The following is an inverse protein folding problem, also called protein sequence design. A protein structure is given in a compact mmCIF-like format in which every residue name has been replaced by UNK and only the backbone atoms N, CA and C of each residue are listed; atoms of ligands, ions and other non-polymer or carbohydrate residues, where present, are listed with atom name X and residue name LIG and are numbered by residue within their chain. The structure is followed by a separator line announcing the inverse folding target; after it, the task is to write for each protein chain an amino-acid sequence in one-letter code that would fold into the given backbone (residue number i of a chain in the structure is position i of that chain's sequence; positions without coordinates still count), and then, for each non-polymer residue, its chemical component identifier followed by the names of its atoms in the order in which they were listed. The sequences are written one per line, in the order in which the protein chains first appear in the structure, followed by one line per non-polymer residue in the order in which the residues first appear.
data_IF_671405638563
#
_entry.id   IF_671405638563
#
_cell.length_a   1.000
_cell.length_b   1.000
_cell.length_c   1.000
_cell.angle_alpha   90.00
_cell.angle_beta   90.00
_cell.angle_gamma   90.00
#
_symmetry.space_group_name_H-M   'P 1'
#
loop_
_entity.id
_entity.type
_entity.pdbx_description
1 polymer ?
#
# COMPACT_ATOMS: atom_id res chain seq x y z
N UNK A 1 -21.76 15.97 -23.71
CA UNK A 1 -20.80 16.80 -22.96
C UNK A 1 -22.09 16.82 -21.94
N UNK A 2 -22.00 16.29 -21.09
CA UNK A 2 -22.79 16.46 -19.25
C UNK A 2 -22.00 17.16 -18.91
N UNK A 3 -22.65 18.29 -18.36
CA UNK A 3 -22.10 19.43 -17.58
C UNK A 3 -21.58 18.38 -16.33
N UNK A 4 -20.65 18.40 -15.38
CA UNK A 4 -19.94 18.08 -14.29
C UNK A 4 -21.41 18.59 -12.95
N UNK A 5 -22.28 18.24 -12.71
CA UNK A 5 -23.18 19.07 -11.65
C UNK A 5 -22.12 18.82 -10.34
N UNK A 6 -22.53 20.29 -10.37
CA UNK A 6 -21.24 20.54 -8.97
C UNK A 6 -20.95 20.49 -7.92
N UNK A 7 -20.24 19.62 -7.05
CA UNK A 7 -20.44 19.09 -5.47
C UNK A 7 -21.24 20.54 -4.72
N UNK A 8 -22.56 20.23 -4.20
CA UNK A 8 -22.98 20.77 -3.14
C UNK A 8 -22.33 20.96 -1.88
N UNK A 9 -20.91 21.09 -1.68
CA UNK A 9 -20.60 20.77 -0.41
C UNK A 9 -19.39 21.32 -0.73
N UNK A 10 -18.14 20.95 0.30
CA UNK A 10 -16.37 21.33 0.23
C UNK A 10 -15.88 20.21 -1.26
N UNK A 11 -14.85 20.54 -1.24
CA UNK A 11 -14.27 19.75 -2.30
C UNK A 11 -13.97 18.12 -1.72
N UNK A 12 -14.00 17.44 -2.41
CA UNK A 12 -13.34 15.75 -1.51
C UNK A 12 -11.93 15.71 -1.86
N UNK A 13 -11.33 15.99 -0.51
CA UNK A 13 -9.97 15.26 -0.49
C UNK A 13 -9.77 13.86 -1.20
N UNK A 14 -8.43 13.70 -1.87
CA UNK A 14 -7.99 12.91 -3.10
C UNK A 14 -6.59 12.73 -2.70
N UNK A 15 -5.72 11.87 -1.36
CA UNK A 15 -4.63 11.39 -1.41
C UNK A 15 -4.53 10.75 -2.18
N UNK A 16 -3.09 10.86 -3.43
CA UNK A 16 -2.36 9.82 -4.03
C UNK A 16 -1.36 9.68 -3.84
N UNK A 17 -1.05 8.28 -3.32
CA UNK A 17 0.23 7.70 -3.00
C UNK A 17 0.67 6.81 -3.86
N UNK A 18 1.63 7.26 -4.15
CA UNK A 18 2.61 7.11 -5.32
C UNK A 18 3.61 5.78 -4.53
N UNK A 19 3.09 5.10 -5.69
CA UNK A 19 4.11 3.11 -4.67
C UNK A 19 4.26 2.42 -5.59
N UNK A 20 5.03 1.68 -6.01
CA UNK A 20 5.29 0.35 -6.60
C UNK A 20 4.70 -1.18 -5.44
N UNK A 21 4.40 -2.38 -5.93
CA UNK A 21 4.31 -3.22 -5.44
C UNK A 21 5.50 -4.25 -6.20
N UNK A 22 6.39 -4.74 -5.23
CA UNK A 22 7.27 -5.32 -5.73
C UNK A 22 7.49 -7.09 -5.38
N UNK A 23 7.32 -7.72 -6.52
CA UNK A 23 7.27 -9.42 -6.38
C UNK A 23 9.19 -9.56 -6.71
N UNK A 24 10.22 -10.15 -5.31
CA UNK A 24 11.25 -10.00 -5.94
C UNK A 24 11.47 -11.17 -7.08
N UNK A 25 10.70 -11.95 -7.08
CA UNK A 25 10.58 -13.50 -8.27
C UNK A 25 8.61 -13.41 -8.47
N UNK A 26 8.93 -13.37 -9.79
CA UNK A 26 7.50 -13.99 -10.02
C UNK A 26 7.38 -14.16 -11.95
N UNK A 27 7.52 -13.33 -12.91
CA UNK A 27 7.13 -14.46 -14.32
C UNK A 27 8.89 -14.35 -14.69
N UNK A 28 10.07 -13.52 -14.09
CA UNK A 28 11.13 -13.78 -14.17
C UNK A 28 12.12 -13.97 -12.88
N UNK A 29 13.12 -14.25 -13.08
CA UNK A 29 13.91 -14.93 -11.73
C UNK A 29 14.59 -13.58 -11.10
N UNK A 30 14.69 -13.92 -10.20
CA UNK A 30 15.12 -12.72 -8.95
C UNK A 30 15.69 -11.67 -9.24
N UNK A 31 17.05 -11.81 -10.60
CA UNK A 31 18.21 -11.37 -10.67
C UNK A 31 17.81 -10.47 -11.91
N UNK A 32 16.44 -11.16 -12.56
CA UNK A 32 16.26 -9.87 -13.47
C UNK A 32 15.12 -8.84 -12.95
N UNK A 33 14.26 -9.23 -12.00
CA UNK A 33 13.67 -8.24 -11.09
C UNK A 33 14.60 -7.53 -10.30
N UNK A 34 15.37 -7.86 -9.97
CA UNK A 34 16.45 -6.69 -9.17
C UNK A 34 17.44 -5.64 -9.69
N UNK A 35 17.69 -5.86 -11.28
CA UNK A 35 17.76 -5.34 -12.06
C UNK A 35 16.61 -4.12 -12.74
N UNK A 36 15.62 -4.36 -12.78
CA UNK A 36 14.68 -3.70 -13.10
C UNK A 36 14.29 -2.73 -11.62
N UNK A 37 14.83 -3.22 -10.13
CA UNK A 37 14.38 -2.81 -8.44
C UNK A 37 15.42 -1.36 -8.94
N UNK A 38 16.71 -1.62 -9.39
CA UNK A 38 17.60 -1.11 -9.58
C UNK A 38 17.96 0.35 -10.01
N UNK A 39 16.61 0.25 -11.61
CA UNK A 39 16.56 1.41 -12.47
C UNK A 39 15.31 2.30 -11.97
N UNK A 40 14.34 1.02 -11.29
CA UNK A 40 13.28 1.92 -10.55
C UNK A 40 13.77 2.69 -9.17
N UNK A 41 14.86 2.65 -8.63
CA UNK A 41 15.06 3.21 -7.42
C UNK A 41 16.13 4.24 -7.91
N UNK A 42 17.21 4.30 -8.77
CA UNK A 42 17.74 5.27 -9.25
C UNK A 42 17.16 6.45 -10.16
N UNK A 43 15.96 6.01 -10.61
CA UNK A 43 15.53 7.04 -11.56
C UNK A 43 14.32 7.62 -9.96
N UNK A 44 13.79 7.07 -9.28
CA UNK A 44 13.06 7.79 -8.34
C UNK A 44 13.70 8.67 -7.10
N UNK A 45 15.47 8.48 -6.96
CA UNK A 45 16.11 9.15 -6.31
C UNK A 45 16.31 10.80 -7.04
N UNK A 46 16.66 10.12 -8.79
CA UNK A 46 16.72 11.04 -9.44
C UNK A 46 15.43 12.00 -9.53
N UNK A 47 14.19 11.53 -9.77
CA UNK A 47 13.18 12.21 -9.82
C UNK A 47 12.76 13.24 -8.55
N UNK A 48 13.33 12.29 -7.65
CA UNK A 48 12.20 13.47 -6.38
C UNK A 48 13.57 13.95 -5.67
N UNK A 49 14.83 14.35 -6.08
CA UNK A 49 16.00 15.14 -6.35
C UNK A 49 15.25 16.65 -6.74
N UNK A 50 15.12 16.21 -8.15
CA UNK A 50 14.62 17.12 -9.48
C UNK A 50 13.15 18.03 -9.18
N UNK A 51 12.70 17.35 -8.67
CA UNK A 51 10.92 17.78 -8.43
C UNK A 51 10.79 17.90 -7.45
N UNK A 52 10.67 18.40 -6.18
CA UNK A 52 9.79 18.91 -5.18
C UNK A 52 8.42 18.84 -5.02
N UNK A 53 7.86 18.82 -6.37
CA UNK A 53 6.49 18.61 -6.81
C UNK A 53 5.62 17.69 -6.52
N UNK A 54 6.87 16.34 -6.72
CA UNK A 54 7.00 14.85 -6.07
C UNK A 54 7.09 14.65 -4.47
N UNK A 55 6.19 14.70 -4.28
CA UNK A 55 6.41 14.45 -2.62
C UNK A 55 6.82 13.87 -1.81
N UNK A 56 6.01 12.56 -2.08
CA UNK A 56 6.48 11.08 -1.55
C UNK A 56 6.18 10.19 -2.42
N UNK A 57 6.68 9.25 -2.05
CA UNK A 57 6.40 7.60 -2.50
C UNK A 57 7.26 6.48 -1.48
N UNK A 58 5.91 5.19 -1.50
CA UNK A 58 5.82 4.15 -0.79
C UNK A 58 6.82 3.31 -1.60
N UNK A 59 7.78 2.85 -1.06
CA UNK A 59 8.72 1.73 -1.29
C UNK A 59 8.35 0.07 -0.60
N UNK A 60 6.85 0.10 -1.24
CA UNK A 60 6.45 -1.21 -0.90
C UNK A 60 5.75 -1.66 0.44
N UNK A 61 5.98 -1.05 1.51
CA UNK A 61 6.40 -1.62 3.18
C UNK A 61 7.07 -2.60 3.19
N UNK A 62 8.25 -2.72 2.52
CA UNK A 62 9.27 -3.89 2.90
C UNK A 62 10.55 -3.70 2.51
N UNK A 63 11.74 -3.43 3.20
CA UNK A 63 13.02 -3.36 4.12
C UNK A 63 13.99 -4.23 2.50
N UNK A 64 13.22 -5.33 2.12
CA UNK A 64 14.20 -6.51 1.48
C UNK A 64 14.32 -5.60 -0.11
N UNK A 65 13.82 -4.95 -0.59
CA UNK A 65 13.80 -4.12 -1.58
C UNK A 65 15.14 -3.07 -1.54
N UNK A 66 15.30 -2.51 -0.50
CA UNK A 66 16.39 -1.88 -0.16
C UNK A 66 17.73 -2.04 0.04
N UNK A 67 17.48 -3.59 0.64
CA UNK A 67 19.02 -4.51 0.72
C UNK A 67 18.94 -4.94 -0.40
N UNK A 68 18.49 -5.53 -1.48
CA UNK A 68 18.66 -6.12 -2.82
C UNK A 68 19.15 -4.80 -3.40
N UNK A 69 18.85 -3.69 -3.30
CA UNK A 69 19.25 -2.56 -4.09
C UNK A 69 20.59 -2.13 -3.52
N UNK A 70 20.50 -2.08 -2.41
CA UNK A 70 22.64 -1.55 -2.20
C UNK A 70 23.24 -2.46 -2.26
N UNK A 71 22.73 -3.98 -2.35
CA UNK A 71 23.74 -4.64 -2.73
C UNK A 71 24.14 -4.85 -4.16
N UNK A 72 23.63 -3.73 -4.78
CA UNK A 72 24.64 -3.38 -5.90
C UNK A 72 24.54 -1.99 -6.04
N UNK A 73 23.96 -0.76 -5.46
CA UNK A 73 24.48 0.39 -5.03
C UNK A 73 24.67 1.13 -3.73
N UNK A 74 25.69 1.00 -3.46
CA UNK A 74 26.25 0.99 -1.88
C UNK A 74 25.76 2.55 -1.79
N UNK A 75 26.56 2.92 -2.77
CA UNK A 75 26.86 4.15 -2.82
C UNK A 75 25.59 5.01 -2.46
N UNK A 76 24.85 4.88 -3.07
CA UNK A 76 23.30 5.60 -2.62
C UNK A 76 22.76 5.39 -1.82
N UNK A 77 23.12 4.69 -0.42
CA UNK A 77 22.41 4.84 1.11
C UNK A 77 22.63 6.34 1.76
N UNK A 78 23.17 6.99 1.09
CA UNK A 78 22.98 8.39 1.81
C UNK A 78 21.84 8.94 1.40
N UNK A 79 21.95 9.24 0.07
CA UNK A 79 20.84 9.54 -0.54
C UNK A 79 19.13 8.89 -0.28
N UNK A 80 19.14 7.90 -0.05
CA UNK A 80 17.41 7.39 0.12
C UNK A 80 17.40 7.19 1.60
N UNK A 81 18.45 7.58 3.00
CA UNK A 81 18.28 8.14 4.34
C UNK A 81 18.28 9.24 4.39
N UNK A 82 18.59 10.56 3.00
CA UNK A 82 17.85 11.90 3.47
C UNK A 82 16.56 11.96 3.03
N UNK A 83 16.26 11.29 1.91
CA UNK A 83 14.84 10.90 1.43
C UNK A 83 13.56 10.38 2.54
N UNK A 84 14.32 9.37 3.27
CA UNK A 84 13.60 8.82 4.71
C UNK A 84 13.49 9.67 5.84
N UNK A 85 14.32 9.87 6.22
CA UNK A 85 14.08 11.34 7.08
C UNK A 85 13.47 12.60 7.15
N UNK A 86 13.48 13.15 5.47
CA UNK A 86 12.61 13.69 4.98
C UNK A 86 11.57 13.23 4.88
N UNK A 87 10.99 11.97 5.39
CA UNK A 87 9.16 11.53 4.85
C UNK A 87 9.44 12.00 3.52
N UNK A 88 9.84 11.81 2.94
CA UNK A 88 9.75 11.44 1.07
C UNK A 88 9.53 10.13 0.41
N UNK A 89 10.57 9.18 1.49
CA UNK A 89 10.19 7.58 0.95
C UNK A 89 10.19 7.10 2.18
N UNK A 90 8.63 6.21 2.44
CA UNK A 90 8.59 5.24 3.49
C UNK A 90 8.33 3.89 2.83
N UNK A 91 9.44 3.16 3.97
CA UNK A 91 9.59 2.25 4.50
C UNK A 91 9.05 0.98 5.21
N UNK A 92 9.50 -0.24 5.08
CA UNK A 92 8.34 -0.91 5.76
C UNK A 92 7.13 -1.01 6.62
N UNK A 93 6.06 -1.50 7.35
CA UNK A 93 7.35 -2.16 8.51
C UNK A 93 7.48 -3.75 8.54
N UNK A 94 7.33 -4.48 7.40
CA UNK A 94 8.07 -5.43 6.99
C UNK A 94 9.04 -5.82 6.59
N UNK A 95 9.94 -6.96 6.72
CA UNK A 95 11.12 -7.00 5.98
C UNK A 95 10.86 -7.38 4.51
N UNK A 96 10.23 -8.37 4.40
CA UNK A 96 9.67 -8.91 2.88
C UNK A 96 8.05 -9.04 3.41
N UNK A 97 7.61 -9.06 2.31
CA UNK A 97 5.96 -9.07 2.19
C UNK A 97 5.59 -10.52 1.75
N UNK A 98 4.95 -11.21 2.64
CA UNK A 98 4.61 -13.11 2.45
C UNK A 98 3.62 -13.52 2.44
N UNK A 99 2.97 -14.21 1.63
CA UNK A 99 1.88 -15.30 1.85
C UNK A 99 1.81 -15.94 3.27
N UNK A 100 0.98 -14.99 4.52
CA UNK A 100 0.47 -15.56 5.80
C UNK A 100 0.12 -16.86 5.82
N UNK A 101 -0.60 -17.23 4.80
CA UNK A 101 -1.03 -18.99 4.90
C UNK A 101 -0.07 -20.21 4.40
N UNK A 102 1.35 -19.39 3.98
CA UNK A 102 2.39 -20.38 3.72
C UNK A 102 3.34 -20.52 4.32
N UNK A 103 3.49 -19.29 5.56
CA UNK A 103 4.37 -19.29 6.61
C UNK A 103 4.35 -19.65 7.84
N UNK A 104 5.24 -19.87 8.73
CA UNK A 104 4.80 -19.37 10.39
C UNK A 104 4.33 -18.79 10.60
N UNK A 105 3.60 -19.00 11.95
CA UNK A 105 3.72 -17.43 12.64
C UNK A 105 4.79 -16.82 13.49
N UNK A 106 5.87 -17.47 13.77
CA UNK A 106 7.08 -17.34 14.62
C UNK A 106 7.47 -16.74 12.64
N UNK A 107 7.59 -16.99 11.73
CA UNK A 107 8.29 -16.24 10.81
C UNK A 107 7.38 -14.76 10.25
N UNK A 108 6.21 -14.54 10.75
CA UNK A 108 5.60 -13.43 10.47
C UNK A 108 6.31 -12.35 11.67
N UNK A 109 5.96 -13.04 12.87
CA UNK A 109 6.81 -12.07 13.94
C UNK A 109 8.10 -11.71 13.72
N UNK A 110 8.97 -12.66 13.09
CA UNK A 110 10.24 -12.94 12.97
C UNK A 110 10.48 -11.34 11.89
N UNK A 111 9.84 -11.39 11.15
CA UNK A 111 10.03 -10.99 9.30
C UNK A 111 9.48 -9.22 10.19
N UNK A 112 8.41 -9.17 10.75
CA UNK A 112 7.86 -7.82 11.23
C UNK A 112 9.13 -6.99 12.10
N UNK A 113 9.62 -7.82 13.12
CA UNK A 113 10.55 -7.67 13.88
C UNK A 113 12.06 -7.33 12.88
N UNK A 114 11.98 -8.05 12.09
CA UNK A 114 13.44 -7.48 11.50
C UNK A 114 13.01 -6.70 10.70
N UNK A 115 12.47 -5.91 9.82
CA UNK A 115 11.63 -5.07 9.01
C UNK A 115 11.91 -3.61 9.99
N UNK A 116 11.31 -3.53 11.15
CA UNK A 116 11.47 -2.86 12.43
C UNK A 116 12.69 -2.32 12.79
N UNK A 117 13.66 -3.00 12.77
CA UNK A 117 15.36 -3.02 12.88
C UNK A 117 15.74 -2.52 12.25
N UNK A 118 15.92 -2.94 11.11
CA UNK A 118 16.12 -2.75 9.29
C UNK A 118 15.85 -1.28 9.42
N UNK A 119 14.53 -0.83 9.53
CA UNK A 119 13.85 0.40 8.91
C UNK A 119 14.87 1.61 9.78
N UNK A 120 15.23 0.95 11.03
CA UNK A 120 15.60 2.17 11.96
C UNK A 120 16.93 2.87 11.49
N UNK A 121 17.68 2.08 10.79
CA UNK A 121 18.29 2.73 9.75
C UNK A 121 18.15 4.21 9.02
N UNK A 122 16.99 3.77 8.64
CA UNK A 122 16.52 5.45 7.85
C UNK A 122 15.64 5.72 8.29
N UNK A 123 15.99 5.94 9.78
CA UNK A 123 15.25 6.93 10.40
C UNK A 123 13.66 6.47 11.18
N UNK A 124 13.30 5.27 10.57
CA UNK A 124 12.30 4.39 11.19
C UNK A 124 11.57 3.88 10.18
N UNK A 125 10.02 3.61 10.73
CA UNK A 125 9.02 2.13 9.62
C UNK A 125 7.79 3.12 9.41
N UNK A 126 7.08 2.72 8.59
CA UNK A 126 6.21 3.26 8.39
C UNK A 126 5.03 2.55 9.52
N UNK A 127 4.11 3.13 10.60
CA UNK A 127 3.59 3.02 11.62
C UNK A 127 2.19 2.15 11.06
N UNK A 128 2.09 1.34 9.94
CA UNK A 128 0.87 1.01 9.32
C UNK A 128 1.32 -0.47 8.96
N UNK A 129 0.54 -1.48 9.38
CA UNK A 129 0.57 -3.02 8.94
C UNK A 129 0.16 -3.01 7.65
N UNK A 130 1.30 -2.83 6.33
CA UNK A 130 0.74 -2.65 5.08
C UNK A 130 0.96 -4.08 4.54
N UNK A 131 -0.47 -4.90 4.25
CA UNK A 131 -0.31 -6.27 3.41
C UNK A 131 -1.55 -6.21 2.53
N UNK A 132 -0.69 -5.48 0.92
CA UNK A 132 -1.76 -5.31 -0.13
C UNK A 132 -2.14 -6.12 -0.99
N UNK A 133 -0.92 -6.97 -0.92
CA UNK A 133 -1.90 -8.54 -2.10
C UNK A 133 -1.18 -9.86 -1.37
N UNK A 134 -1.68 -10.46 0.18
CA UNK A 134 -1.25 -11.31 0.59
C UNK A 134 -3.14 -12.35 -0.07
N UNK A 135 -2.62 -13.14 0.03
CA UNK A 135 -4.07 -14.40 -0.54
C UNK A 135 -4.97 -14.28 0.37
N UNK A 136 -5.09 -13.57 1.42
CA UNK A 136 -6.35 -13.88 2.53
C UNK A 136 -4.99 -13.26 3.92
N UNK A 137 -5.58 -13.45 4.95
CA UNK A 137 -5.28 -13.19 6.05
C UNK A 137 -5.27 -13.75 7.16
N UNK A 138 -4.48 -14.36 8.43
CA UNK A 138 -4.20 -14.70 9.50
C UNK A 138 -5.59 -13.84 10.59
N UNK A 139 -6.19 -14.88 11.46
CA UNK A 139 -7.12 -14.14 12.14
C UNK A 139 -6.06 -13.58 13.18
N UNK A 140 -5.35 -14.03 13.65
CA UNK A 140 -4.15 -13.05 14.83
C UNK A 140 -3.33 -12.06 14.14
N UNK A 141 -3.46 -11.41 12.55
CA UNK A 141 -2.69 -10.74 12.79
C UNK A 141 -3.05 -9.21 13.07
N UNK A 142 -4.05 -8.87 13.71
CA UNK A 142 -4.50 -7.75 14.54
C UNK A 142 -3.43 -7.51 15.97
N UNK A 143 -3.72 -9.33 16.23
CA UNK A 143 -2.84 -9.20 17.48
C UNK A 143 -1.35 -9.12 17.26
N UNK A 144 -0.81 -9.15 15.99
CA UNK A 144 0.81 -9.54 16.08
C UNK A 144 1.22 -7.74 15.80
N UNK A 145 -0.34 -7.32 14.86
CA UNK A 145 0.12 -5.55 15.27
C UNK A 145 0.17 -5.19 16.03
N UNK A 146 -0.95 -4.92 16.64
CA UNK A 146 -1.10 -4.37 18.23
C UNK A 146 0.23 -4.06 18.79
N UNK A 147 0.58 -6.08 18.98
CA UNK A 147 1.96 -6.09 19.63
C UNK A 147 3.30 -5.15 19.62
N UNK A 148 3.46 -4.89 17.86
CA UNK A 148 3.91 -4.41 17.75
C UNK A 148 3.97 -2.99 17.86
N UNK A 149 3.17 -2.46 18.31
CA UNK A 149 2.62 -0.85 18.05
C UNK A 149 1.90 -0.33 17.09
N UNK A 150 1.56 -1.03 16.37
CA UNK A 150 0.88 -1.06 14.89
C UNK A 150 -0.63 -0.56 15.03
N UNK A 151 -1.51 0.35 15.27
CA UNK A 151 -2.81 0.42 15.84
C UNK A 151 -3.66 0.36 14.28
N UNK A 152 -2.90 1.01 13.08
CA UNK A 152 -3.39 0.28 11.32
C UNK A 152 -2.92 -0.76 10.78
N UNK A 153 -3.75 -1.04 9.85
CA UNK A 153 -3.46 -2.06 8.49
C UNK A 153 -4.22 -1.27 7.38
N UNK A 154 -3.33 -2.20 6.40
CA UNK A 154 -3.63 -1.82 4.43
C UNK A 154 -3.92 -3.01 4.25
N UNK A 155 -5.33 -3.58 4.05
CA UNK A 155 -5.73 -4.82 3.06
C UNK A 155 -6.35 -4.93 2.31
N UNK A 156 -6.45 -5.63 1.08
CA UNK A 156 -6.99 -6.02 -0.49
C UNK A 156 -7.81 -7.39 0.02
N UNK A 157 -7.21 -8.18 -0.19
CA UNK A 157 -8.29 -9.43 -0.56
C UNK A 157 -8.33 -10.06 0.92
N UNK A 158 -9.44 -10.80 0.61
CA UNK A 158 -9.87 -11.40 1.52
C UNK A 158 -11.00 -10.80 2.51
N UNK A 159 -11.34 -10.14 2.13
CA UNK A 159 -12.68 -8.79 2.95
C UNK A 159 -13.75 -9.24 3.03
N UNK A 160 -14.62 -9.91 3.28
CA UNK A 160 -16.49 -10.13 3.31
C UNK A 160 -17.06 -9.39 2.98
N UNK A 161 -17.87 -9.71 2.63
CA UNK A 161 -19.14 -9.09 2.22
C UNK A 161 -19.69 -7.88 2.65
N UNK A 162 -20.05 -8.16 4.20
CA UNK A 162 -20.63 -7.54 5.43
C UNK A 162 -19.65 -6.12 5.16
N UNK A 163 -18.51 -6.19 4.82
CA UNK A 163 -17.78 -4.61 4.75
C UNK A 163 -17.67 -3.83 3.80
N UNK A 164 -19.14 -3.23 3.60
CA UNK A 164 -19.39 -2.25 2.83
C UNK A 164 -18.84 -0.99 2.93
N UNK A 165 -17.71 -0.54 3.48
CA UNK A 165 -17.12 0.72 3.56
C UNK A 165 -15.47 0.61 3.14
N UNK A 166 -14.59 1.71 3.06
CA UNK A 166 -13.29 1.57 2.91
C UNK A 166 -12.68 1.32 4.10
N UNK A 167 -13.32 0.92 5.29
CA UNK A 167 -12.50 0.65 6.62
C UNK A 167 -13.66 0.06 7.53
N UNK A 168 -13.21 -0.77 8.46
CA UNK A 168 -13.56 -1.48 9.40
C UNK A 168 -12.70 -2.00 10.54
N UNK A 169 -12.82 -2.38 11.72
CA UNK A 169 -12.78 -2.77 12.72
C UNK A 169 -12.22 -4.61 12.81
N UNK A 170 -10.70 -4.71 12.55
CA UNK A 170 -10.53 -6.41 12.47
C UNK A 170 -9.92 -6.84 14.04
N UNK A 171 -10.54 -7.73 14.52
CA UNK A 171 -10.76 -8.20 15.71
C UNK A 171 -9.89 -9.49 15.80
N UNK A 172 -8.77 -9.76 16.38
CA UNK A 172 -7.96 -11.16 16.38
C UNK A 172 -8.71 -11.84 17.31
N UNK A 173 -8.54 -13.41 17.58
CA UNK A 173 -9.38 -14.03 18.68
C UNK A 173 -8.91 -13.95 20.54
N UNK A 174 -8.08 -12.89 20.77
CA UNK A 174 -7.88 -12.57 21.93
C UNK A 174 -8.10 -10.79 22.07
N UNK A 175 -8.91 -10.45 21.56
CA UNK A 175 -10.17 -9.72 21.67
C UNK A 175 -8.79 -7.80 21.33
N UNK A 176 -7.62 -8.04 20.85
CA UNK A 176 -7.02 -7.10 20.46
C UNK A 176 -7.58 -6.81 18.70
N UNK A 177 -7.25 -5.46 18.17
CA UNK A 177 -7.95 -5.01 17.26
C UNK A 177 -7.44 -3.98 16.43
N UNK A 178 -7.03 -3.68 15.24
CA UNK A 178 -6.40 -2.77 14.66
C UNK A 178 -7.96 -2.07 13.31
N UNK A 179 -7.88 -0.82 13.51
CA UNK A 179 -8.43 -0.06 11.94
C UNK A 179 -8.00 -0.53 10.52
N UNK A 180 -8.74 -1.02 9.87
CA UNK A 180 -8.08 -1.70 8.62
C UNK A 180 -8.71 -0.76 7.56
N UNK A 181 -8.02 -0.46 6.71
CA UNK A 181 -8.28 -0.04 5.64
C UNK A 181 -8.15 -0.94 4.11
N UNK A 182 -9.63 -1.04 3.65
CA UNK A 182 -9.88 -2.13 2.53
C UNK A 182 -9.17 -1.39 1.25
N UNK A 183 -8.67 -1.43 0.55
CA UNK A 183 -8.36 -1.01 -1.08
C UNK A 183 -9.48 -1.75 -2.00
N UNK A 184 -10.62 -1.23 -1.95
CA UNK A 184 -12.01 -2.08 -2.28
C UNK A 184 -11.86 -2.49 -3.96
N UNK A 185 -10.67 -1.80 -4.90
CA UNK A 185 -10.18 -2.28 -5.86
C UNK A 185 -8.35 -1.96 -5.77
N UNK A 186 -8.42 -2.67 -5.12
CA UNK A 186 -6.52 -3.43 -4.80
C UNK A 186 -5.41 -1.72 -4.62
N UNK A 187 -4.81 -2.35 -4.87
CA UNK A 187 -3.22 -1.33 -4.59
C UNK A 187 -2.93 -0.37 -6.07
N UNK A 188 -3.80 -0.71 -6.92
CA UNK A 188 -3.55 -0.41 -8.41
C UNK A 188 -4.99 0.61 -8.57
N UNK A 189 -5.83 0.92 -7.73
CA UNK A 189 -7.09 1.41 -7.71
C UNK A 189 -6.74 3.01 -8.82
N UNK A 190 -5.76 3.52 -7.94
CA UNK A 190 -4.80 4.86 -8.65
C UNK A 190 -3.64 4.58 -9.65
N UNK A 191 -3.62 3.49 -10.24
CA UNK A 191 -2.47 3.70 -11.48
C UNK A 191 -2.80 4.22 -12.41
N UNK A 192 -1.36 4.36 -13.23
CA UNK A 192 -1.32 5.09 -14.16
C UNK A 192 -2.89 6.34 -14.69
N UNK A 193 -2.50 7.10 -13.73
CA UNK A 193 -3.10 9.02 -13.93
C UNK A 193 -2.63 9.14 -14.41
N UNK A 194 -3.44 9.68 -15.73
CA UNK A 194 -3.34 11.09 -16.80
C UNK A 194 -2.38 11.51 -16.96
N UNK A 195 -1.64 11.79 -17.71
CA UNK A 195 -0.43 13.03 -18.01
C UNK A 195 -1.02 14.37 -18.32
N UNK A 196 -2.62 14.37 -18.78
CA UNK A 196 -3.41 15.66 -18.48
C UNK A 196 -4.36 16.00 -17.91
N UNK A 197 -4.71 17.18 -17.34
CA UNK A 197 -5.02 17.48 -15.90
C UNK A 197 -6.85 17.35 -16.29
N UNK A 198 -7.44 17.83 -17.54
CA UNK A 198 -8.59 17.20 -17.53
C UNK A 198 -9.15 16.04 -18.01
N UNK A 199 -8.08 14.96 -18.21
CA UNK A 199 -8.15 13.47 -18.51
C UNK A 199 -8.38 12.78 -16.95
N UNK A 200 -7.31 13.34 -15.97
CA UNK A 200 -7.42 13.38 -14.52
C UNK A 200 -8.80 13.21 -13.96
N UNK A 201 -8.99 14.84 -14.29
CA UNK A 201 -10.73 15.33 -13.47
C UNK A 201 -11.68 14.48 -14.10
N UNK A 202 -11.85 14.03 -15.25
CA UNK A 202 -12.81 12.65 -15.81
C UNK A 202 -12.30 11.34 -15.13
N UNK A 203 -11.11 11.05 -15.15
CA UNK A 203 -10.70 9.45 -14.37
C UNK A 203 -11.36 9.78 -12.76
N UNK A 204 -10.81 10.98 -11.97
CA UNK A 204 -11.68 11.08 -10.67
C UNK A 204 -12.99 10.71 -10.11
N UNK A 205 -13.99 11.53 -11.40
CA UNK A 205 -15.22 11.93 -11.24
C UNK A 205 -15.71 10.13 -11.53
N UNK A 206 -14.97 9.29 -12.56
CA UNK A 206 -15.17 7.89 -12.36
C UNK A 206 -14.93 6.87 -12.08
N UNK A 207 -13.89 7.20 -10.85
CA UNK A 207 -13.15 6.63 -9.13
C UNK A 207 -14.19 6.73 -8.41
N UNK A 208 -14.66 8.20 -8.28
CA UNK A 208 -15.63 8.24 -7.06
C UNK A 208 -17.06 7.73 -7.24
N UNK A 209 -17.58 7.61 -8.54
CA UNK A 209 -18.86 7.12 -9.01
C UNK A 209 -18.15 5.15 -8.68
N UNK A 210 -17.61 4.99 -9.01
CA UNK A 210 -17.02 3.04 -9.04
C UNK A 210 -17.02 2.96 -7.63
N UNK A 211 -16.44 4.11 -6.56
CA UNK A 211 -16.28 4.00 -5.32
C UNK A 211 -17.61 4.22 -4.22
N UNK A 212 -18.53 5.10 -4.47
CA UNK A 212 -19.61 5.47 -4.01
C UNK A 212 -20.11 4.95 -3.11
N UNK A 213 -20.58 3.65 -3.24
CA UNK A 213 -21.13 2.76 -2.44
C UNK A 213 -20.08 2.24 -0.65
N UNK A 214 -18.92 2.53 -0.79
CA UNK A 214 -17.76 2.29 -0.28
C UNK A 214 -17.41 3.68 0.80
N UNK A 215 -17.37 4.74 -0.10
CA UNK A 215 -16.64 6.07 0.38
C UNK A 215 -17.77 6.66 1.48
N UNK A 216 -17.33 7.23 2.87
CA UNK A 216 -18.07 8.35 3.05
C UNK A 216 -18.74 8.85 2.86
N UNK A 217 -19.73 9.92 2.86
CA UNK A 217 -20.33 10.95 2.52
C UNK A 217 -19.12 12.05 2.10
N UNK A 218 -18.56 12.40 3.54
CA UNK A 218 -17.18 13.62 3.22
C UNK A 218 -16.08 12.93 3.61
N UNK A 219 -16.00 11.34 3.50
CA UNK A 219 -14.32 11.09 3.89
C UNK A 219 -13.18 11.53 2.30
N UNK A 220 -12.05 11.39 2.61
CA UNK A 220 -11.14 11.59 1.53
C UNK A 220 -11.02 10.06 0.56
N UNK A 221 -10.98 10.23 -0.46
CA UNK A 221 -10.43 8.99 -1.69
C UNK A 221 -8.80 8.95 -1.25
N UNK A 222 -8.61 7.38 -1.13
CA UNK A 222 -7.15 6.92 -1.12
C UNK A 222 -6.94 6.28 -2.80
N UNK A 223 -6.43 6.68 -3.41
CA UNK A 223 -5.54 6.52 -4.74
C UNK A 223 -3.99 5.85 -4.58
N UNK A 224 -4.21 4.80 -4.72
CA UNK A 224 -2.37 4.33 -4.76
C UNK A 224 -2.11 4.06 -5.89
N UNK A 225 -1.44 5.34 -6.24
CA UNK A 225 -0.51 5.21 -8.00
C UNK A 225 0.51 4.55 -8.02
N UNK A 226 -0.03 3.36 -8.32
CA UNK A 226 1.45 2.10 -8.37
C UNK A 226 1.08 0.70 -8.65
N UNK A 227 1.38 0.23 -8.75
CA UNK A 227 1.16 -1.51 -9.33
C UNK A 227 2.30 -2.55 -9.39
N UNK A 228 2.37 -3.61 -9.64
CA UNK A 228 3.57 -4.42 -9.82
C UNK A 228 4.74 -4.13 -10.55
N UNK A 229 5.75 -3.73 -10.09
CA UNK A 229 6.63 -3.37 -10.25
C UNK A 229 6.74 -1.99 -11.57
N UNK A 230 5.79 -0.88 -11.06
CA UNK A 230 5.78 0.48 -12.23
C UNK A 230 6.36 1.20 -11.70
N UNK A 231 6.96 2.08 -12.36
CA UNK A 231 8.52 3.08 -12.38
C UNK A 231 7.22 4.09 -11.58
N UNK A 232 7.99 5.50 -11.19
CA UNK A 232 6.98 6.56 -10.60
C UNK A 232 6.42 7.47 -11.76
N UNK A 233 5.45 8.06 -11.97
CA UNK A 233 5.10 9.11 -12.94
C UNK A 233 5.14 10.21 -12.77
N UNK A 234 6.18 10.96 -13.61
CA UNK A 234 7.25 11.78 -13.39
C UNK A 234 6.46 13.18 -13.21
N UNK A 235 5.50 13.18 -13.98
CA UNK A 235 4.49 13.73 -14.23
C UNK A 235 3.52 14.61 -13.08
N UNK A 236 3.43 13.77 -12.34
CA UNK A 236 2.15 13.55 -11.00
C UNK A 236 2.28 14.94 -10.59
N UNK A 237 3.10 15.80 -9.96
CA UNK A 237 2.96 16.51 -9.41
C UNK A 237 2.19 18.11 -9.83
N UNK A 238 2.71 17.90 -10.93
CA UNK A 238 2.68 18.97 -12.61
C UNK A 238 0.82 18.61 -12.77
N UNK A 239 0.49 17.32 -12.74
CA UNK A 239 -0.91 17.23 -13.32
C UNK A 239 -1.89 17.46 -12.51
N UNK A 240 -1.59 17.38 -10.84
CA UNK A 240 -2.12 17.39 -9.62
C UNK A 240 -2.54 18.92 -9.60
N UNK A 241 -1.56 20.01 -9.82
CA UNK A 241 -1.35 21.36 -9.45
C UNK A 241 -2.06 21.58 -10.24
N UNK A 242 -2.39 21.36 -11.61
CA UNK A 242 -3.08 21.74 -12.69
C UNK A 242 -4.59 21.28 -13.15
N UNK A 243 -4.59 20.07 -12.29
CA UNK A 243 -6.12 19.86 -12.15
C UNK A 243 -6.76 20.61 -10.97
N UNK A 244 -6.07 20.80 -9.77
CA UNK A 244 -6.41 21.73 -8.49
C UNK A 244 -6.79 22.79 -8.93
N UNK A 245 -6.43 23.63 -9.56
CA UNK A 245 -6.01 24.95 -10.68
C UNK A 245 -7.60 25.16 -11.61
N UNK A 246 -8.09 23.92 -11.99
CA UNK A 246 -9.10 23.78 -13.21
C UNK A 246 -10.53 23.16 -12.84
N UNK A 247 -10.81 23.08 -11.40
CA UNK A 247 -12.11 22.76 -10.63
C UNK A 247 -11.59 22.74 -9.22
N UNK A 248 -13.00 22.90 -8.76
CA UNK A 248 -13.62 23.11 -6.88
C UNK A 248 -14.17 21.96 -6.29
N UNK A 249 -14.32 20.30 -7.04
CA UNK A 249 -14.91 19.03 -6.87
C UNK A 249 -14.40 18.52 -5.58
N UNK A 250 -13.07 18.59 -6.30
CA UNK A 250 -11.55 17.81 -5.51
C UNK A 250 -10.51 18.40 -5.21
N UNK A 251 -10.32 18.05 -3.81
CA UNK A 251 -8.59 18.40 -3.56
C UNK A 251 -7.39 17.34 -3.71
N UNK A 252 -6.87 17.38 -4.86
CA UNK A 252 -5.82 16.26 -5.19
C UNK A 252 -4.39 17.18 -4.09
N UNK A 253 -3.90 16.24 -3.74
CA UNK A 253 -2.15 15.93 -3.00
C UNK A 253 -1.89 14.62 -2.99
N UNK A 254 -0.48 14.47 -3.48
CA UNK A 254 0.23 13.82 -3.03
C UNK A 254 0.94 13.21 -1.58
N UNK A 255 0.52 12.67 -1.34
CA UNK A 255 0.38 12.18 0.12
C UNK A 255 0.83 11.03 0.34
N UNK A 256 1.28 10.33 1.89
CA UNK A 256 1.47 9.07 2.42
C UNK A 256 0.60 8.50 2.89
N UNK A 257 0.45 7.24 3.37
CA UNK A 257 -0.56 6.29 3.97
C UNK A 257 -0.90 6.93 5.46
N UNK A 258 0.02 7.11 6.30
CA UNK A 258 0.36 8.23 7.34
C UNK A 258 -0.43 9.11 6.95
N UNK A 259 -0.78 10.11 6.50
CA UNK A 259 -0.99 11.68 6.51
C UNK A 259 -2.52 10.90 5.95
N UNK A 260 -2.56 9.63 5.04
CA UNK A 260 -4.30 9.70 4.90
C UNK A 260 -5.09 9.45 5.78
N UNK A 261 -4.62 8.66 7.20
CA UNK A 261 -4.93 7.52 7.89
C UNK A 261 -5.57 8.48 9.41
N UNK A 262 -4.59 10.04 9.25
CA UNK A 262 -5.06 11.11 9.65
C UNK A 262 -6.90 11.19 9.93
N UNK A 263 -7.01 11.40 8.81
CA UNK A 263 -8.15 12.17 8.25
C UNK A 263 -9.33 11.27 7.70
N UNK A 264 -8.74 9.64 7.79
CA UNK A 264 -9.71 8.68 7.65
C UNK A 264 -10.68 8.51 8.59
N UNK A 265 -11.82 8.25 8.44
CA UNK A 265 -13.40 7.76 9.30
C UNK A 265 -12.62 6.47 10.34
N UNK A 266 -13.11 6.92 11.96
CA UNK A 266 -12.61 5.96 12.61
C UNK A 266 -13.78 5.85 13.55
N UNK A 267 -14.89 6.17 13.27
CA UNK A 267 -16.07 6.31 13.93
C UNK A 267 -16.99 5.27 13.42
N UNK A 268 -17.69 4.74 13.95
CA UNK A 268 -19.57 3.89 13.13
C UNK A 268 -18.58 2.69 12.24
N UNK A 269 -17.23 2.30 12.83
CA UNK A 269 -16.84 1.26 11.53
C UNK A 269 -17.59 -0.56 11.93
N UNK A 270 -18.29 -1.30 11.38
CA UNK A 270 -17.83 -2.62 11.32
C UNK A 270 -16.92 -3.49 11.80
N UNK A 271 -17.38 -4.36 13.04
CA UNK A 271 -16.18 -5.06 13.31
C UNK A 271 -16.64 -6.39 12.30
N UNK A 272 -15.23 -6.95 11.89
CA UNK A 272 -14.98 -8.26 11.66
C UNK A 272 -14.32 -8.89 12.68
N UNK A 273 -14.73 -10.32 13.15
CA UNK A 273 -13.38 -11.07 14.17
C UNK A 273 -13.15 -12.78 12.97
N UNK A 274 -11.98 -12.70 13.06
CA UNK A 274 -11.04 -13.85 12.51
C UNK A 274 -10.70 -13.91 11.13
N UNK A 275 -10.36 -14.73 10.47
CA UNK A 275 -9.46 -14.46 8.96
C UNK A 275 -10.14 -13.72 8.28
N UNK A 276 -9.62 -13.11 7.17
CA UNK A 276 -9.44 -12.23 5.87
C UNK A 276 -9.74 -13.62 4.96
N UNK A 277 -10.65 -14.29 4.37
CA UNK A 277 -10.60 -15.55 3.34
C UNK A 277 -11.86 -15.35 2.59
N UNK A 278 -12.31 -14.15 2.28
CA UNK A 278 -13.78 -13.80 1.51
C UNK A 278 -12.98 -14.04 -0.37
N UNK A 279 -13.50 -14.67 -1.05
CA UNK A 279 -13.30 -14.55 -2.73
C UNK A 279 -14.38 -13.52 -3.14
N UNK A 280 -15.29 -12.68 -2.47
CA UNK A 280 -15.85 -11.46 -2.65
C UNK A 280 -15.84 -10.27 -3.72
N UNK A 281 -14.73 -10.19 -3.50
CA UNK A 281 -14.27 -9.15 -4.49
C UNK A 281 -12.93 -9.20 -5.07
N UNK A 282 -11.81 -10.24 -4.95
CA UNK A 282 -10.45 -10.50 -5.26
C UNK A 282 -10.26 -12.39 -4.70
N UNK A 283 -9.60 -12.53 -5.79
CA UNK A 283 -8.85 -13.91 -5.74
C UNK A 283 -8.03 -14.08 -4.31
N UNK A 284 -8.45 -15.28 -3.79
CA UNK A 284 -7.57 -15.56 -2.34
C UNK A 284 -6.78 -17.14 -2.21
N UNK A 285 -6.54 -17.54 -3.90
CA UNK A 285 -6.61 -18.70 -4.60
C UNK A 285 -5.83 -20.21 -3.35
N UNK A 286 -7.29 -20.04 -2.82
CA UNK A 286 -7.73 -21.04 -1.26
C UNK A 286 -6.67 -22.63 -1.77
N UNK A 287 -7.11 -22.62 -3.09
CA UNK A 287 -6.49 -24.09 -3.63
C UNK A 287 -4.98 -24.44 -3.99
N UNK A 288 -4.32 -23.20 -3.45
CA UNK A 288 -3.29 -23.31 -3.83
C UNK A 288 -2.09 -23.90 -2.28
N UNK A 289 -2.82 -24.07 -1.69
CA UNK A 289 -2.09 -24.91 -0.17
C UNK A 289 -2.04 -26.38 -0.65
N UNK A 290 -2.88 -26.88 -1.32
CA UNK A 290 -3.01 -28.09 -1.62
C UNK A 290 -2.28 -28.67 -3.09
N UNK A 291 -1.41 -27.32 -3.48
CA UNK A 291 -0.81 -27.86 -4.34
C UNK A 291 1.10 -27.83 -3.95
N UNK A 292 1.60 -28.44 -4.94
CA UNK A 292 3.20 -28.19 -4.31
C UNK A 292 3.72 -28.92 -3.16
N UNK A 293 2.98 -29.69 -2.57
CA UNK A 293 2.93 -29.94 -1.12
C UNK A 293 4.26 -30.59 -0.89
N UNK A 294 5.00 -31.09 -1.47
CA UNK A 294 6.20 -31.41 -1.41
C UNK A 294 7.21 -29.64 -1.06
N UNK A 295 7.08 -28.92 -1.92
CA UNK A 295 7.88 -27.86 -1.76
C UNK A 295 7.21 -26.97 -0.42
N UNK A 296 6.01 -26.96 0.12
CA UNK A 296 5.34 -26.57 0.80
C UNK A 296 6.05 -27.43 2.69
N UNK A 297 6.16 -28.78 2.14
CA UNK A 297 6.74 -29.23 3.01
C UNK A 297 8.32 -29.30 3.83
N UNK A 298 8.92 -28.96 2.58
CA UNK A 298 10.50 -28.79 2.84
C UNK A 298 10.41 -26.73 3.18
N UNK A 299 10.16 -26.36 2.51
CA UNK A 299 9.83 -24.87 3.32
C UNK A 299 9.76 -25.03 4.95
N UNK A 300 8.83 -25.44 5.63
CA UNK A 300 8.18 -25.33 6.87
C UNK A 300 9.22 -26.16 7.86
N UNK A 301 10.20 -27.56 7.11
CA UNK A 301 11.37 -27.86 7.91
C UNK A 301 12.20 -26.58 7.73
N UNK A 302 12.73 -26.19 6.80
CA UNK A 302 13.77 -25.17 6.79
C UNK A 302 13.31 -23.78 7.86
N UNK A 303 11.81 -23.59 8.27
CA UNK A 303 11.92 -22.93 9.08
C UNK A 303 12.17 -22.95 10.64
N UNK A 304 12.05 -24.30 11.24
CA UNK A 304 12.24 -24.67 12.17
C UNK A 304 14.06 -25.28 12.38
#
# INVERSE_FOLDING_TARGET
VTAATSRAGAPRRVSVVPHTHWDREWYDPFQTYRLKLVRLIDDLLDLMEQDASFGHFLLDGQLAVIDDYLEIRPEQEGRLRALAAAGRITVGPWYILMDEFLVSGETIVRNLQKGILRGSAFGGVMEIGYLPDMFGHVAQMPQILTQAGLENTVVWRGVPSVVERTAFVWVAPDGSSVRAEYLVAGYGNGAALPEDAKHLIRRLAALEEEFASFLPDDGPMLLMNGSDHLRPQPWLGRVIAEANELQDDFELSISSLSDYLVDAPRDGLVEWRGELRSGYRSNVLMGVASNRVDVKQAASRVER
#
